data_IF_428470063338
#
_entry.id   IF_428470063338
#
_cell.length_a   1.000
_cell.length_b   1.000
_cell.length_c   1.000
_cell.angle_alpha   90.00
_cell.angle_beta   90.00
_cell.angle_gamma   90.00
#
_symmetry.space_group_name_H-M   'P 1'
#
loop_
_entity.id
_entity.type
_entity.pdbx_description
1 polymer ?
#
# COMPACT_ATOMS: atom_id res chain seq x y z
N UNK A 1 -14.28 19.68 -9.63
CA UNK A 1 -15.08 18.67 -10.86
C UNK A 1 -14.70 19.31 -11.86
N UNK A 2 -14.21 20.49 -12.65
CA UNK A 2 -14.06 21.48 -14.04
C UNK A 2 -12.65 20.83 -14.67
N UNK A 3 -11.50 20.18 -13.88
CA UNK A 3 -10.22 19.98 -13.92
C UNK A 3 -10.51 18.18 -14.62
N UNK A 4 -11.29 17.42 -13.32
CA UNK A 4 -11.55 16.52 -13.77
C UNK A 4 -12.66 15.80 -15.02
N UNK A 5 -13.56 16.73 -15.21
CA UNK A 5 -13.75 16.92 -16.38
C UNK A 5 -12.93 16.99 -17.74
N UNK A 6 -11.93 17.85 -17.83
CA UNK A 6 -11.54 18.33 -18.50
C UNK A 6 -10.21 17.72 -18.86
N UNK A 7 -9.88 16.74 -17.66
CA UNK A 7 -8.62 15.82 -17.64
C UNK A 7 -9.32 14.29 -17.78
N UNK A 8 -10.52 13.57 -18.35
CA UNK A 8 -11.08 12.29 -18.08
C UNK A 8 -11.01 11.72 -17.06
N UNK A 9 -10.87 12.12 -15.74
CA UNK A 9 -10.70 11.66 -14.74
C UNK A 9 -12.26 11.47 -14.24
N UNK A 10 -12.09 10.09 -13.87
CA UNK A 10 -13.91 9.50 -13.79
C UNK A 10 -13.61 9.48 -12.19
N UNK A 11 -14.94 10.32 -11.26
CA UNK A 11 -14.96 10.82 -10.35
C UNK A 11 -15.85 9.30 -9.29
N UNK A 12 -15.19 8.45 -9.01
CA UNK A 12 -15.77 7.62 -7.83
C UNK A 12 -16.07 8.08 -6.20
N UNK A 13 -17.81 8.39 -6.51
CA UNK A 13 -18.27 8.73 -5.64
C UNK A 13 -18.11 7.47 -4.24
N UNK A 14 -17.60 7.63 -3.24
CA UNK A 14 -17.54 6.73 -1.82
C UNK A 14 -18.28 7.22 -0.88
N UNK A 15 -19.42 5.97 0.07
CA UNK A 15 -19.86 6.62 1.34
C UNK A 15 -18.66 6.77 1.87
N UNK A 16 -19.17 7.68 2.70
CA UNK A 16 -18.70 8.54 4.23
C UNK A 16 -17.75 7.35 5.07
N UNK A 17 -18.58 6.18 4.75
CA UNK A 17 -18.20 4.95 5.99
C UNK A 17 -17.41 3.60 5.44
N UNK A 18 -17.07 3.96 4.38
CA UNK A 18 -16.64 2.95 3.33
C UNK A 18 -15.03 3.35 3.55
N UNK A 19 -14.29 2.02 4.02
CA UNK A 19 -12.83 2.14 3.64
C UNK A 19 -12.23 2.20 2.31
N UNK A 20 -11.72 2.69 1.62
CA UNK A 20 -11.28 3.01 0.20
C UNK A 20 -11.08 1.89 -0.51
N UNK A 21 -11.23 1.50 -1.75
CA UNK A 21 -11.33 -0.19 -2.17
C UNK A 21 -9.32 0.34 -2.16
N UNK A 22 -8.26 1.13 -2.13
CA UNK A 22 -7.45 1.23 -1.88
C UNK A 22 -6.68 0.78 -0.43
N UNK A 23 -7.40 0.98 0.72
CA UNK A 23 -7.11 0.75 1.99
C UNK A 23 -7.37 -0.72 2.45
N UNK A 24 -8.29 -1.54 1.48
CA UNK A 24 -8.56 -2.99 1.72
C UNK A 24 -7.72 -4.01 0.63
N UNK A 25 -7.39 -3.54 -0.23
CA UNK A 25 -6.82 -4.25 -1.60
C UNK A 25 -5.70 -4.29 -1.46
N UNK A 26 -4.59 -3.24 -2.16
CA UNK A 26 -3.29 -3.60 -2.23
C UNK A 26 -2.72 -2.65 -1.09
N UNK A 27 -3.37 -2.32 -0.29
CA UNK A 27 -2.63 -1.98 0.78
C UNK A 27 -2.61 -2.43 2.13
N UNK A 28 -3.14 -3.70 1.92
CA UNK A 28 -2.86 -4.74 3.28
C UNK A 28 -2.10 -5.14 3.21
N UNK A 29 -1.69 -6.00 1.55
CA UNK A 29 -0.54 -6.86 1.50
C UNK A 29 0.79 -5.56 1.75
N UNK A 30 0.65 -4.71 1.03
CA UNK A 30 2.03 -3.09 1.85
C UNK A 30 1.88 -3.52 2.92
N UNK A 31 1.25 -3.16 3.72
CA UNK A 31 1.18 -2.86 5.32
C UNK A 31 2.10 -3.88 5.51
N UNK A 32 1.37 -5.39 5.75
CA UNK A 32 2.70 -6.56 5.62
C UNK A 32 3.88 -6.84 5.31
N UNK A 33 3.65 -6.50 3.88
CA UNK A 33 5.07 -6.64 3.49
C UNK A 33 6.55 -5.48 4.16
N UNK A 34 5.56 -4.54 3.99
CA UNK A 34 6.94 -3.50 4.97
C UNK A 34 7.16 -3.54 6.12
N UNK A 35 5.85 -3.83 7.17
CA UNK A 35 6.49 -4.61 8.42
C UNK A 35 7.80 -5.57 8.41
N UNK A 36 7.52 -6.74 7.50
CA UNK A 36 8.17 -7.81 7.47
C UNK A 36 9.80 -6.97 7.26
N UNK A 37 9.99 -6.02 6.29
CA UNK A 37 10.92 -5.59 6.34
C UNK A 37 11.26 -4.95 7.31
N UNK A 38 10.63 -3.83 8.33
CA UNK A 38 10.83 -3.36 9.91
C UNK A 38 11.71 -4.07 10.19
N UNK A 39 10.80 -5.05 10.93
CA UNK A 39 11.07 -6.61 11.47
C UNK A 39 12.34 -7.22 11.15
N UNK A 40 13.11 -7.22 9.76
CA UNK A 40 14.22 -7.61 9.51
C UNK A 40 15.28 -6.34 9.91
N UNK A 41 14.97 -5.57 10.04
CA UNK A 41 15.95 -4.48 9.82
C UNK A 41 16.23 -4.52 11.69
N UNK A 42 14.98 -5.15 12.39
CA UNK A 42 15.14 -4.48 13.48
C UNK A 42 16.17 -5.21 14.19
N UNK A 43 15.73 -6.60 13.57
CA UNK A 43 16.62 -8.11 14.20
C UNK A 43 18.15 -7.84 13.28
N UNK A 44 18.60 -7.05 12.58
CA UNK A 44 19.89 -6.71 12.34
C UNK A 44 20.48 -5.79 13.39
N UNK A 45 19.78 -5.01 14.18
CA UNK A 45 20.17 -4.36 15.27
C UNK A 45 19.83 -2.82 15.00
N UNK A 46 19.15 -2.77 14.26
CA UNK A 46 17.94 -1.28 14.07
C UNK A 46 16.95 -0.59 14.96
N UNK A 47 17.20 -0.35 15.66
CA UNK A 47 15.87 0.19 16.57
C UNK A 47 14.83 1.04 16.20
N UNK A 48 15.30 1.93 15.51
CA UNK A 48 14.95 3.11 15.13
C UNK A 48 14.55 2.76 13.81
N UNK A 49 13.44 2.84 12.82
CA UNK A 49 13.18 3.28 11.55
C UNK A 49 12.71 4.43 11.31
N UNK A 50 13.38 5.27 10.79
CA UNK A 50 13.59 6.85 10.63
C UNK A 50 12.95 6.95 9.24
N UNK A 51 13.15 8.53 8.14
CA UNK A 51 12.55 8.75 6.99
C UNK A 51 13.63 8.41 5.94
N UNK A 52 15.00 8.42 6.62
CA UNK A 52 16.14 7.71 6.00
C UNK A 52 15.73 6.23 5.05
N UNK A 53 15.27 5.07 6.30
CA UNK A 53 15.26 4.13 6.03
C UNK A 53 13.76 3.36 5.11
N UNK A 54 12.76 4.73 5.02
CA UNK A 54 11.40 4.39 4.26
C UNK A 54 12.03 4.09 3.50
N UNK A 55 12.35 4.97 2.35
CA UNK A 55 12.36 4.50 0.91
C UNK A 55 13.00 3.40 0.38
N UNK A 56 13.78 2.87 1.54
CA UNK A 56 14.72 1.34 1.11
C UNK A 56 13.71 0.28 1.91
N UNK A 57 13.01 0.24 2.66
CA UNK A 57 12.01 -0.31 3.15
C UNK A 57 11.05 -0.52 1.95
N UNK A 58 10.42 0.20 1.53
CA UNK A 58 9.12 0.41 0.66
C UNK A 58 9.69 0.22 -0.46
N UNK A 59 10.36 0.42 -1.57
CA UNK A 59 10.91 -0.35 -2.56
C UNK A 59 10.55 -2.03 -2.59
N UNK A 60 11.21 -2.86 -1.92
CA UNK A 60 10.96 -4.23 -1.73
C UNK A 60 9.79 -4.59 -1.20
N UNK A 61 9.22 -3.63 -0.28
CA UNK A 61 7.53 -4.02 0.21
C UNK A 61 6.47 -3.96 -1.12
N UNK A 62 6.47 -2.73 -1.91
CA UNK A 62 6.21 -2.62 -3.12
C UNK A 62 6.24 -3.79 -3.87
N UNK A 63 7.20 -4.30 -4.88
CA UNK A 63 7.29 -4.82 -5.17
C UNK A 63 6.54 -6.46 -4.66
N UNK A 64 7.21 -6.89 -3.78
CA UNK A 64 6.44 -7.89 -3.44
C UNK A 64 4.79 -7.83 -3.13
N UNK A 65 4.48 -6.70 -2.76
CA UNK A 65 3.19 -5.96 -2.36
C UNK A 65 2.01 -5.83 -3.69
N UNK A 66 2.24 -5.24 -4.23
CA UNK A 66 1.61 -4.57 -6.01
C UNK A 66 1.80 -5.40 -7.01
N UNK A 67 2.16 -6.88 -6.97
CA UNK A 67 2.25 -7.69 -8.15
C UNK A 67 0.84 -8.13 -8.67
N UNK A 68 0.50 -8.38 -10.11
CA UNK A 68 -0.55 -9.54 -10.41
C UNK A 68 -1.21 -10.40 -9.47
N UNK A 69 -0.75 -11.17 -9.01
CA UNK A 69 -1.47 -12.26 -8.40
C UNK A 69 -2.05 -11.50 -6.90
N UNK A 70 -1.24 -10.26 -6.07
CA UNK A 70 -1.83 -9.99 -4.88
C UNK A 70 -2.82 -8.80 -5.46
N UNK A 71 -2.73 -8.19 -6.40
CA UNK A 71 -3.52 -7.40 -6.81
C UNK A 71 -4.93 -8.41 -7.58
N UNK A 72 -4.93 -9.19 -7.82
CA UNK A 72 -6.20 -10.28 -8.33
C UNK A 72 -6.51 -11.15 -7.48
N UNK A 73 -5.62 -11.30 -6.47
CA UNK A 73 -6.52 -11.85 -5.13
C UNK A 73 -7.70 -11.27 -4.39
N UNK A 74 -8.48 -11.41 -4.58
CA UNK A 74 -9.88 -11.04 -3.76
C UNK A 74 -9.80 -12.03 -3.26
N UNK A 75 -9.99 -11.31 -1.71
CA UNK A 75 -10.37 -11.93 -0.13
C UNK A 75 -11.52 -12.73 -0.96
N UNK A 76 -11.29 -14.02 -1.05
CA UNK A 76 -12.36 -15.02 -0.89
C UNK A 76 -13.38 -14.79 0.61
N UNK A 77 -14.84 -15.05 0.13
CA UNK A 77 -15.26 -14.82 1.95
C UNK A 77 -15.36 -15.57 3.07
#
# INVERSE_FOLDING_TARGET
LEFCFENNIILCRLPSHTSQPYDIGPFVPLKTAHRDQVERLNRGGVDTVGKGHFTSLYSPARERALNKRNILARESP
#
